data_IF_194440988678
#
_entry.id   IF_194440988678
#
_cell.length_a   1.000
_cell.length_b   1.000
_cell.length_c   1.000
_cell.angle_alpha   90.00
_cell.angle_beta   90.00
_cell.angle_gamma   90.00
#
_symmetry.space_group_name_H-M   'P 1'
#
loop_
_entity.id
_entity.type
_entity.pdbx_description
1 polymer ?
#
# COMPACT_ATOMS: atom_id res chain seq x y z
N UNK A 1 4.98 -16.19 0.88
CA UNK A 1 3.08 -15.33 1.37
C UNK A 1 2.74 -14.77 -0.26
N UNK A 2 1.31 -14.70 -0.31
CA UNK A 2 0.55 -14.31 -1.76
C UNK A 2 1.34 -13.03 -1.61
N UNK A 3 1.46 -11.93 -0.71
CA UNK A 3 1.40 -10.89 -0.39
C UNK A 3 2.84 -10.30 -1.02
N UNK A 4 3.85 -11.13 -0.90
CA UNK A 4 5.08 -11.04 -1.50
C UNK A 4 5.20 -11.07 -2.92
N UNK A 5 4.09 -11.41 -3.88
CA UNK A 5 4.55 -11.58 -5.10
C UNK A 5 4.30 -10.55 -5.95
N UNK A 6 4.95 -9.82 -6.64
CA UNK A 6 4.55 -8.67 -7.90
C UNK A 6 5.91 -7.99 -7.89
N UNK A 7 5.64 -7.73 -9.17
CA UNK A 7 6.72 -7.32 -10.22
C UNK A 7 7.23 -5.55 -9.64
N UNK A 8 6.23 -5.36 -9.31
CA UNK A 8 6.47 -3.60 -8.86
C UNK A 8 7.05 -3.38 -7.17
N UNK A 9 8.68 -2.83 -7.30
CA UNK A 9 9.13 -2.29 -6.18
C UNK A 9 8.97 -0.89 -5.66
N UNK A 10 9.19 -0.40 -4.65
CA UNK A 10 9.59 0.77 -4.66
C UNK A 10 10.75 1.15 -5.01
N UNK A 11 11.04 2.47 -5.68
CA UNK A 11 12.34 3.38 -5.71
C UNK A 11 13.53 2.88 -5.07
N UNK A 12 14.71 2.64 -5.20
CA UNK A 12 15.83 2.81 -4.62
C UNK A 12 15.99 4.27 -3.63
N UNK A 13 16.29 4.31 -2.79
CA UNK A 13 16.39 5.19 -1.22
C UNK A 13 18.00 5.17 -1.02
N UNK A 14 18.64 5.96 -0.83
CA UNK A 14 18.15 7.44 -0.45
C UNK A 14 17.83 7.85 -1.84
N UNK A 15 16.76 8.62 -2.07
CA UNK A 15 17.00 9.90 -2.88
C UNK A 15 16.93 11.75 -2.78
N UNK A 16 17.94 11.89 -3.08
CA UNK A 16 18.58 13.51 -2.93
C UNK A 16 16.84 14.14 -2.89
N UNK A 17 16.86 15.64 -2.07
CA UNK A 17 15.27 16.06 -2.21
C UNK A 17 15.27 16.68 -2.74
N UNK A 18 16.23 17.25 -4.09
CA UNK A 18 16.51 18.23 -5.08
C UNK A 18 16.08 16.69 -6.32
N UNK A 19 16.20 15.43 -6.35
CA UNK A 19 15.87 14.84 -7.58
C UNK A 19 15.16 14.37 -7.21
N UNK A 20 14.33 14.27 -6.09
CA UNK A 20 12.65 13.90 -6.05
C UNK A 20 12.17 14.31 -7.43
N UNK A 21 10.75 14.22 -7.30
CA UNK A 21 10.02 14.77 -8.16
C UNK A 21 8.81 15.77 -7.11
N UNK A 22 8.66 17.06 -7.88
CA UNK A 22 7.58 17.51 -7.33
C UNK A 22 6.63 17.61 -7.53
N UNK A 23 5.89 17.09 -6.87
CA UNK A 23 3.94 16.82 -7.57
C UNK A 23 3.37 18.05 -6.35
N UNK A 24 2.09 18.08 -6.83
CA UNK A 24 0.99 18.91 -6.35
C UNK A 24 -0.90 18.32 -6.07
N UNK A 25 -1.18 18.24 -5.08
CA UNK A 25 -2.74 17.55 -4.98
C UNK A 25 -3.27 18.65 -6.56
N UNK A 26 -3.81 17.52 -7.23
CA UNK A 26 -4.75 17.72 -8.74
C UNK A 26 -6.26 17.30 -8.34
N UNK A 27 -7.35 17.58 -8.16
CA UNK A 27 -8.54 17.55 -8.06
C UNK A 27 -8.88 16.92 -6.31
N UNK A 28 -9.56 15.97 -5.95
CA UNK A 28 -9.95 15.31 -4.92
C UNK A 28 -9.30 14.58 -5.08
N UNK A 29 -8.56 13.42 -6.11
CA UNK A 29 -7.71 12.36 -5.82
C UNK A 29 -6.56 12.24 -7.01
N UNK A 30 -6.64 12.99 -7.33
CA UNK A 30 -5.55 13.22 -8.44
C UNK A 30 -4.06 13.90 -7.83
N UNK A 31 -2.92 13.57 -8.67
CA UNK A 31 -1.46 14.34 -8.34
C UNK A 31 -1.16 15.17 -9.44
N UNK A 32 -0.13 15.73 -9.39
CA UNK A 32 0.17 16.26 -10.78
C UNK A 32 2.08 16.77 -10.28
N UNK A 33 2.24 16.31 -11.45
CA UNK A 33 3.93 16.02 -11.33
C UNK A 33 3.70 17.84 -12.02
N UNK A 34 4.66 18.57 -11.49
CA UNK A 34 5.06 19.39 -11.54
C UNK A 34 6.29 19.44 -12.24
N UNK A 35 7.86 18.80 -11.48
CA UNK A 35 8.86 18.80 -12.00
C UNK A 35 9.20 17.30 -12.03
N UNK A 36 9.21 17.06 -12.79
CA UNK A 36 10.30 15.53 -13.15
C UNK A 36 11.58 15.10 -11.90
N UNK A 37 11.42 14.02 -11.62
CA UNK A 37 12.62 13.70 -10.71
C UNK A 37 13.06 11.91 -11.43
N UNK A 38 14.02 11.36 -10.17
CA UNK A 38 14.80 10.26 -10.22
C UNK A 38 13.88 9.03 -10.95
N UNK A 39 12.31 9.55 -10.59
CA UNK A 39 11.54 8.05 -11.29
C UNK A 39 9.97 8.35 -11.93
N UNK A 40 9.98 7.90 -12.23
CA UNK A 40 8.35 8.15 -13.15
C UNK A 40 6.79 7.60 -12.25
N UNK A 41 7.28 6.75 -11.24
CA UNK A 41 5.97 6.61 -10.29
C UNK A 41 4.97 8.16 -9.69
N UNK A 42 3.58 7.15 -9.61
CA UNK A 42 3.06 8.34 -9.12
C UNK A 42 2.75 8.51 -7.30
N UNK A 43 2.27 9.16 -6.82
CA UNK A 43 2.16 9.16 -5.38
C UNK A 43 1.75 7.88 -5.06
N UNK A 44 0.06 7.79 -5.71
CA UNK A 44 -1.09 6.61 -4.89
C UNK A 44 -0.37 5.25 -5.39
N UNK A 45 0.79 4.87 -6.37
CA UNK A 45 1.27 4.12 -6.82
C UNK A 45 2.35 3.34 -6.01
N UNK A 46 3.35 4.92 -4.95
CA UNK A 46 3.92 4.26 -4.25
C UNK A 46 3.03 4.06 -2.76
N UNK A 47 2.13 4.64 -2.50
CA UNK A 47 1.14 4.30 -1.15
C UNK A 47 0.74 3.09 -1.31
N UNK A 48 0.47 3.00 -2.50
CA UNK A 48 0.10 1.20 -2.26
C UNK A 48 0.92 -0.09 -2.29
N UNK A 49 2.15 0.28 -2.40
CA UNK A 49 3.71 -0.35 -1.83
C UNK A 49 3.90 -0.11 -1.21
N UNK A 50 4.02 1.05 0.01
CA UNK A 50 4.52 1.22 1.15
C UNK A 50 3.25 0.71 2.33
N UNK A 51 1.75 0.58 1.52
CA UNK A 51 0.97 -0.10 2.41
C UNK A 51 1.42 -1.62 2.75
N UNK A 52 1.41 -2.04 1.89
CA UNK A 52 1.89 -3.52 1.21
C UNK A 52 3.00 -4.28 2.43
N UNK A 53 3.97 -3.21 1.97
CA UNK A 53 5.62 -3.15 2.57
C UNK A 53 5.42 -3.35 4.32
N UNK A 54 4.29 -2.48 4.47
CA UNK A 54 4.17 -2.41 6.23
C UNK A 54 2.50 -2.68 6.81
N UNK A 55 2.45 -3.69 5.89
CA UNK A 55 0.96 -4.52 6.45
C UNK A 55 1.09 -4.94 8.20
N UNK A 56 0.29 -4.63 8.85
CA UNK A 56 0.06 -5.14 10.13
C UNK A 56 -0.01 -6.37 10.33
N UNK A 57 0.03 -7.03 9.72
CA UNK A 57 -0.29 -8.38 9.77
C UNK A 57 -1.58 -9.10 10.82
N UNK A 58 -1.98 -9.53 11.88
CA UNK A 58 -2.81 -9.90 12.66
C UNK A 58 -3.05 -8.65 13.53
N UNK A 59 -4.05 -8.18 13.78
CA UNK A 59 -4.55 -7.25 14.88
C UNK A 59 -5.44 -7.64 15.81
N UNK A 60 -5.29 -7.22 17.39
CA UNK A 60 -6.33 -7.61 18.17
C UNK A 60 -7.39 -7.21 18.36
N UNK A 61 -8.25 -7.83 18.49
CA UNK A 61 -9.81 -7.57 18.74
C UNK A 61 -10.01 -7.15 20.33
N UNK A 62 -10.79 -6.63 20.39
CA UNK A 62 -11.21 -6.09 21.87
C UNK A 62 -11.25 -7.58 22.69
N UNK A 63 -11.88 -8.56 22.19
CA UNK A 63 -12.37 -10.08 23.01
C UNK A 63 -11.56 -10.97 22.71
N UNK A 64 -10.59 -10.36 22.83
CA UNK A 64 -8.87 -11.35 22.74
C UNK A 64 -9.08 -11.76 21.43
N UNK A 65 -10.28 -11.47 20.38
CA UNK A 65 -9.77 -12.28 19.10
C UNK A 65 -8.60 -11.58 18.36
N UNK A 66 -7.87 -12.21 16.95
CA UNK A 66 -7.35 -11.60 16.12
C UNK A 66 -8.07 -11.66 14.54
N UNK A 67 -7.60 -10.33 13.93
CA UNK A 67 -8.36 -10.13 12.71
C UNK A 67 -6.99 -9.54 11.88
N UNK A 68 -7.11 -10.08 10.38
CA UNK A 68 -5.94 -9.39 9.53
C UNK A 68 -6.37 -7.76 9.18
N UNK A 69 -5.15 -7.31 9.06
CA UNK A 69 -5.26 -5.64 9.08
C UNK A 69 -5.51 -5.32 7.69
N UNK A 70 -7.12 -5.59 7.78
CA UNK A 70 -7.49 -5.44 6.57
C UNK A 70 -8.41 -3.72 5.64
N UNK A 71 -8.01 -3.10 7.02
CA UNK A 71 -9.03 -1.95 7.04
C UNK A 71 -7.33 -0.59 7.18
N UNK A 72 -8.06 0.44 6.76
CA UNK A 72 -6.79 1.52 7.39
C UNK A 72 -6.84 1.77 9.01
N UNK A 73 -8.40 1.75 9.33
CA UNK A 73 -8.13 1.91 10.69
C UNK A 73 -7.88 1.29 11.46
N UNK A 74 -6.85 -0.24 10.98
CA UNK A 74 -6.04 -1.32 11.93
C UNK A 74 -4.94 -0.25 11.67
N UNK A 75 -4.33 -0.18 10.75
CA UNK A 75 -2.76 0.65 10.16
C UNK A 75 -2.98 1.72 11.52
N UNK A 76 -4.23 2.73 11.73
CA UNK A 76 -3.90 3.71 12.70
C UNK A 76 -3.87 3.43 13.39
N UNK A 77 -4.35 2.53 14.08
CA UNK A 77 -4.45 1.72 15.51
C UNK A 77 -2.94 1.07 16.01
N UNK A 78 -2.44 0.48 15.29
CA UNK A 78 -1.22 -0.51 15.17
C UNK A 78 0.14 0.68 15.60
N UNK A 79 0.62 0.79 16.61
CA UNK A 79 1.91 1.54 16.96
C UNK A 79 2.64 0.68 15.51
N UNK A 80 3.93 2.16 15.02
CA UNK A 80 4.76 2.03 14.97
C UNK A 80 6.35 0.81 15.39
N UNK A 81 6.93 0.27 14.54
CA UNK A 81 7.86 -0.29 15.27
C UNK A 81 9.18 0.32 14.14
N UNK A 82 10.31 1.49 15.34
CA UNK A 82 10.48 2.06 14.65
C UNK A 82 12.00 1.29 13.37
N UNK A 83 12.62 2.01 12.59
CA UNK A 83 13.20 1.31 11.43
C UNK A 83 14.42 1.84 11.40
N UNK A 84 15.53 1.36 11.04
CA UNK A 84 17.26 1.33 11.10
C UNK A 84 17.30 2.86 10.99
N UNK A 85 16.35 3.50 10.21
CA UNK A 85 17.10 5.33 10.34
C UNK A 85 16.37 5.93 12.14
N UNK A 86 15.79 5.20 12.78
CA UNK A 86 15.54 5.49 14.48
C UNK A 86 13.77 6.28 14.14
N UNK A 87 13.56 6.71 12.77
CA UNK A 87 12.00 7.35 13.19
C UNK A 87 11.29 7.17 13.87
N UNK A 88 10.74 7.85 14.36
CA UNK A 88 9.56 7.19 14.99
C UNK A 88 8.10 8.09 14.33
N UNK A 89 6.98 7.32 14.01
CA UNK A 89 5.94 7.66 13.25
C UNK A 89 4.92 7.18 14.00
N UNK A 90 5.00 7.24 15.33
CA UNK A 90 3.73 6.79 16.23
C UNK A 90 3.02 5.32 15.51
N UNK A 91 2.11 5.51 14.31
CA UNK A 91 1.35 4.42 13.68
C UNK A 91 2.19 4.00 12.25
N UNK A 92 1.35 2.86 12.21
CA UNK A 92 1.85 2.27 10.58
C UNK A 92 1.43 3.46 9.71
N UNK A 93 0.09 3.36 9.89
CA UNK A 93 -0.72 4.31 8.89
C UNK A 93 0.07 5.78 8.43
N UNK A 94 0.65 6.25 9.71
CA UNK A 94 1.82 7.59 9.79
C UNK A 94 2.76 7.35 9.15
N UNK A 95 3.61 6.40 9.47
CA UNK A 95 4.55 5.83 8.49
C UNK A 95 4.66 5.49 6.94
N UNK A 96 3.49 4.66 6.58
CA UNK A 96 2.78 5.02 5.25
C UNK A 96 2.99 6.26 4.62
N UNK A 97 2.00 7.54 5.46
CA UNK A 97 2.29 8.49 4.55
C UNK A 97 3.56 9.44 4.95
N UNK A 98 4.46 9.20 5.85
CA UNK A 98 5.34 9.86 6.11
C UNK A 98 7.07 9.06 5.21
N UNK A 99 6.89 8.02 4.92
CA UNK A 99 7.94 7.59 3.87
C UNK A 99 7.05 7.66 2.43
N UNK A 100 6.57 8.37 2.08
CA UNK A 100 6.00 8.79 1.17
C UNK A 100 6.72 10.05 0.65
N UNK A 101 7.06 10.96 1.90
CA UNK A 101 7.79 11.96 1.27
C UNK A 101 9.72 11.58 1.21
N UNK A 102 9.99 10.33 1.51
CA UNK A 102 11.46 10.12 0.90
C UNK A 102 11.33 10.22 -0.79
N UNK A 103 10.02 10.16 -1.20
CA UNK A 103 10.37 9.39 -2.64
C UNK A 103 9.57 10.90 -3.39
N UNK A 104 9.03 11.86 -2.97
CA UNK A 104 8.61 12.83 -3.30
C UNK A 104 8.72 14.62 -2.40
N UNK A 105 8.95 15.75 -3.50
CA UNK A 105 8.74 16.56 -2.56
C UNK A 105 7.31 17.62 -3.09
N UNK A 106 7.22 18.56 -2.23
CA UNK A 106 5.66 19.04 -2.47
C UNK A 106 5.68 20.93 -2.07
N UNK A 107 5.75 21.70 -2.61
CA UNK A 107 6.05 22.85 -2.26
C UNK A 107 5.15 23.26 -0.67
N UNK A 108 5.83 24.01 -0.26
CA UNK A 108 5.34 24.29 1.55
C UNK A 108 3.98 24.89 1.91
N UNK A 109 3.11 25.50 0.47
CA UNK A 109 1.74 25.81 0.84
C UNK A 109 0.24 24.22 0.31
N UNK A 110 1.12 23.17 -0.58
CA UNK A 110 0.32 22.41 -0.48
C UNK A 110 0.88 21.20 0.21
N UNK A 111 1.85 21.45 0.97
CA UNK A 111 1.82 20.21 2.17
C UNK A 111 0.95 19.68 2.71
N UNK A 112 -0.08 20.34 3.57
CA UNK A 112 -1.19 19.38 4.35
C UNK A 112 -2.29 19.38 3.14
N UNK A 113 -2.64 20.15 2.35
CA UNK A 113 -3.38 19.26 1.15
C UNK A 113 -2.74 18.06 0.65
N UNK A 114 -1.64 17.96 0.10
CA UNK A 114 -0.56 16.69 0.38
C UNK A 114 -0.81 15.58 1.39
N UNK A 115 -0.35 15.91 2.59
CA UNK A 115 -0.60 14.97 3.27
C UNK A 115 -2.18 14.40 3.46
N UNK A 116 -2.80 15.06 3.77
CA UNK A 116 -4.80 14.31 3.92
C UNK A 116 -4.70 13.75 2.71
N UNK A 117 -4.29 14.09 1.42
CA UNK A 117 -5.34 13.49 0.31
C UNK A 117 -3.79 11.92 0.20
N UNK A 118 -2.83 12.06 1.01
CA UNK A 118 -2.21 10.70 0.73
C UNK A 118 -2.52 9.59 1.76
N UNK A 119 -3.48 10.27 3.35
CA UNK A 119 -4.33 9.68 3.73
C UNK A 119 -5.47 9.24 3.26
N UNK A 120 -6.51 10.36 2.34
CA UNK A 120 -7.59 10.05 1.70
C UNK A 120 -7.18 8.45 0.18
N UNK A 121 -6.09 8.62 0.38
CA UNK A 121 -6.00 7.42 -0.62
C UNK A 121 -5.81 6.37 -0.24
N UNK A 122 -5.33 5.69 0.82
CA UNK A 122 -5.09 4.74 1.73
C UNK A 122 -5.97 3.75 2.07
N UNK A 123 -7.14 4.20 1.99
CA UNK A 123 -8.00 3.36 2.41
C UNK A 123 -8.72 2.15 1.42
N UNK A 124 -8.57 2.92 0.05
CA UNK A 124 -9.22 2.62 -1.58
C UNK A 124 -7.67 1.86 -1.73
N UNK A 125 -6.73 2.09 -1.56
CA UNK A 125 -5.26 1.22 -1.95
C UNK A 125 -5.77 -0.15 -1.40
N UNK A 126 -5.89 -0.22 0.27
CA UNK A 126 -5.94 -1.03 1.05
C UNK A 126 -6.92 -2.33 0.45
N UNK A 127 -8.22 -1.53 0.43
CA UNK A 127 -9.57 -2.53 -0.22
C UNK A 127 -9.11 -2.91 -1.08
N UNK A 128 -8.30 -2.72 -2.21
CA UNK A 128 -8.00 -2.59 -4.11
C UNK A 128 -6.58 -3.78 -3.58
N UNK A 129 -6.21 -3.52 -3.27
CA UNK A 129 -4.78 -4.58 -2.40
C UNK A 129 -5.35 -5.83 -2.00
N UNK A 130 -6.45 -5.87 -1.15
CA UNK A 130 -6.91 -7.28 -0.72
C UNK A 130 -7.65 -7.53 -1.98
N UNK A 131 -8.32 -7.33 -2.45
CA UNK A 131 -9.17 -7.72 -3.76
C UNK A 131 -8.41 -8.42 -4.51
N UNK A 132 -7.29 -8.09 -4.54
CA UNK A 132 -6.48 -8.58 -6.01
C UNK A 132 -5.76 -9.27 -5.73
N UNK A 133 -5.24 -9.55 -4.25
CA UNK A 133 -4.38 -10.73 -3.85
C UNK A 133 -5.56 -11.87 -3.59
N UNK A 134 -6.49 -11.67 -3.23
CA UNK A 134 -7.77 -12.90 -3.10
C UNK A 134 -8.03 -13.43 -4.59
N UNK A 135 -7.81 -12.56 -5.60
CA UNK A 135 -8.25 -12.63 -7.19
C UNK A 135 -7.06 -13.90 -7.40
N UNK A 136 -5.44 -12.99 -7.07
CA UNK A 136 -4.63 -13.72 -7.63
C UNK A 136 -4.84 -15.20 -6.30
N UNK A 137 -4.80 -15.44 -5.27
CA UNK A 137 -4.99 -16.87 -4.57
C UNK A 137 -5.48 -17.41 -5.78
N UNK A 138 -7.12 -17.52 -6.00
CA UNK A 138 -7.84 -17.96 -6.90
C UNK A 138 -7.13 -18.97 -8.14
N UNK A 139 -6.40 -17.40 -8.55
CA UNK A 139 -5.45 -18.35 -10.05
C UNK A 139 -4.66 -18.95 -9.25
N UNK A 140 -4.19 -18.73 -8.64
CA UNK A 140 -2.97 -19.61 -7.99
C UNK A 140 -3.26 -20.96 -7.66
N UNK A 141 -4.36 -20.95 -7.25
CA UNK A 141 -4.85 -22.67 -6.91
C UNK A 141 -5.67 -23.21 -7.59
N UNK A 142 -5.97 -22.46 -9.11
CA UNK A 142 -6.22 -23.42 -9.84
C UNK A 142 -5.52 -23.89 -10.58
N UNK A 143 -4.49 -22.53 -11.05
CA UNK A 143 -2.91 -23.26 -11.84
C UNK A 143 -2.20 -24.56 -11.25
N UNK A 144 -2.01 -24.30 -9.98
CA UNK A 144 -1.05 -25.27 -9.10
C UNK A 144 -1.70 -26.38 -8.56
N UNK A 145 -2.83 -26.09 -7.89
CA UNK A 145 -3.58 -27.62 -7.52
C UNK A 145 -4.52 -28.06 -8.09
N UNK A 146 -5.18 -27.26 -9.31
CA UNK A 146 -5.80 -28.34 -10.12
C UNK A 146 -5.58 -28.41 -11.73
N UNK A 147 -4.37 -27.98 -11.77
CA UNK A 147 -3.20 -27.71 -13.44
C UNK A 147 -4.04 -26.93 -14.66
N UNK A 148 -5.19 -25.83 -13.97
CA UNK A 148 -5.94 -25.45 -15.06
C UNK A 148 -5.28 -23.66 -14.87
N UNK A 149 -4.94 -23.16 -15.83
CA UNK A 149 -5.09 -21.70 -15.77
C UNK A 149 -6.40 -21.25 -16.41
N UNK A 150 -6.50 -20.33 -15.21
CA UNK A 150 -7.94 -19.56 -15.38
C UNK A 150 -7.81 -18.00 -15.86
N UNK A 151 -8.67 -17.37 -16.06
CA UNK A 151 -8.27 -16.09 -16.58
C UNK A 151 -8.87 -15.25 -15.59
N UNK A 152 -8.58 -13.84 -15.00
CA UNK A 152 -8.48 -13.01 -14.15
C UNK A 152 -9.94 -12.82 -13.84
N UNK A 153 -10.72 -12.49 -14.88
CA UNK A 153 -12.48 -12.14 -15.17
C UNK A 153 -12.93 -13.34 -14.82
N UNK A 154 -12.73 -14.57 -14.70
CA UNK A 154 -13.67 -15.85 -13.86
C UNK A 154 -13.15 -16.06 -12.13
N UNK A 155 -11.90 -15.73 -12.37
CA UNK A 155 -11.12 -15.50 -10.72
C UNK A 155 -12.34 -14.75 -10.13
N UNK A 156 -12.22 -13.46 -10.82
CA UNK A 156 -12.84 -12.21 -9.88
C UNK A 156 -14.59 -12.91 -9.03
N UNK A 157 -14.87 -14.13 -9.53
CA UNK A 157 -16.42 -14.43 -9.27
C UNK A 157 -15.97 -15.74 -8.14
N UNK A 158 -15.06 -16.54 -8.13
CA UNK A 158 -14.90 -17.60 -7.17
C UNK A 158 -14.15 -17.20 -6.06
N UNK A 159 -14.83 -17.33 -4.67
CA UNK A 159 -14.42 -17.92 -3.03
C UNK A 159 -13.68 -19.08 -2.83
N UNK A 160 -12.58 -18.99 -2.61
CA UNK A 160 -11.92 -20.31 -2.17
C UNK A 160 -12.63 -20.81 -1.00
N UNK A 161 -13.02 -21.99 -0.31
CA UNK A 161 -12.96 -22.37 1.59
C UNK A 161 -11.53 -21.67 1.74
N UNK A 162 -11.66 -22.06 3.10
CA UNK A 162 -10.52 -21.69 4.17
C UNK A 162 -9.38 -22.33 4.03
N UNK A 163 -9.58 -23.81 3.65
CA UNK A 163 -8.52 -24.92 3.30
C UNK A 163 -7.65 -24.75 2.16
N UNK A 164 -8.33 -24.15 1.36
CA UNK A 164 -7.77 -23.85 -0.51
C UNK A 164 -6.81 -22.97 -0.14
N UNK A 165 -6.89 -21.66 0.36
CA UNK A 165 -6.06 -20.79 0.85
C UNK A 165 -4.63 -21.40 1.32
N UNK A 166 -4.53 -22.54 1.97
CA UNK A 166 -3.33 -22.87 2.54
C UNK A 166 -2.40 -23.83 2.24
#
# INVERSE_FOLDING_TARGET
KVWERGPARLPKRPIPVERRPLVRPKGKKGWETIVPGDHERIPAGILGLLCRRHFPGMVPLSDGGQEPALTWAHYKRVADVPDEDGRDFRTVADRVVGELWDFFRVEPEWRDRAVRQAYDACPKLITDMHYEARVQAVRTYYAKKLGRKIEKKAARTIWLAAEQYM
#
